data_IF_849700186447
#
_entry.id   IF_849700186447
#
_cell.length_a   1.000
_cell.length_b   1.000
_cell.length_c   1.000
_cell.angle_alpha   90.00
_cell.angle_beta   90.00
_cell.angle_gamma   90.00
#
_symmetry.space_group_name_H-M   'P 1'
#
loop_
_entity.id
_entity.type
_entity.pdbx_description
1 polymer ?
#
# COMPACT_ATOMS: atom_id res chain seq x y z
N UNK A 1 -29.19 0.21 -28.65
CA UNK A 1 -28.20 -0.37 -28.01
C UNK A 1 -27.06 -0.80 -28.52
N UNK A 2 -25.81 -0.13 -27.75
CA UNK A 2 -24.78 0.13 -28.11
C UNK A 2 -23.79 -1.54 -29.10
N UNK A 3 -23.80 -1.70 -29.98
CA UNK A 3 -22.73 -2.76 -30.83
C UNK A 3 -21.20 -3.01 -30.04
N UNK A 4 -21.04 -2.50 -28.77
CA UNK A 4 -19.78 -2.99 -27.90
C UNK A 4 -20.54 -3.40 -26.89
N UNK A 5 -21.38 -3.52 -26.12
CA UNK A 5 -22.01 -4.49 -25.19
C UNK A 5 -21.83 -5.63 -25.12
N UNK A 6 -20.84 -6.52 -26.07
CA UNK A 6 -20.63 -7.53 -25.67
C UNK A 6 -19.12 -7.68 -25.66
N UNK A 7 -18.13 -6.71 -26.25
CA UNK A 7 -16.52 -6.50 -25.29
C UNK A 7 -16.83 -6.09 -24.18
N UNK A 8 -17.33 -5.33 -23.55
CA UNK A 8 -17.39 -4.85 -21.88
C UNK A 8 -17.92 -5.76 -21.26
N UNK A 9 -18.96 -6.68 -21.37
CA UNK A 9 -19.76 -7.56 -20.68
C UNK A 9 -18.43 -8.61 -20.40
N UNK A 10 -17.71 -8.99 -21.78
CA UNK A 10 -16.59 -10.09 -21.96
C UNK A 10 -15.63 -9.51 -20.99
N UNK A 11 -15.35 -8.14 -20.73
CA UNK A 11 -14.12 -7.78 -20.14
C UNK A 11 -14.48 -7.99 -18.24
N UNK A 12 -15.85 -7.39 -18.35
CA UNK A 12 -16.44 -7.64 -16.70
C UNK A 12 -16.31 -8.82 -16.10
N UNK A 13 -16.45 -10.36 -17.23
CA UNK A 13 -16.94 -11.68 -16.80
C UNK A 13 -15.41 -12.01 -16.37
N UNK A 14 -14.44 -11.49 -17.50
CA UNK A 14 -13.78 -11.86 -16.95
C UNK A 14 -12.35 -11.39 -15.76
N UNK A 15 -12.96 -10.32 -15.45
CA UNK A 15 -12.44 -9.88 -14.19
C UNK A 15 -13.15 -10.61 -13.15
N UNK A 16 -14.58 -10.92 -13.23
CA UNK A 16 -14.93 -11.83 -12.34
C UNK A 16 -14.63 -12.86 -11.59
N UNK A 17 -14.35 -13.25 -13.08
CA UNK A 17 -13.54 -14.75 -12.61
C UNK A 17 -12.23 -14.73 -12.16
N UNK A 18 -11.46 -13.52 -12.66
CA UNK A 18 -10.49 -13.36 -12.49
C UNK A 18 -10.32 -12.91 -10.58
N UNK A 19 -11.07 -12.38 -10.33
CA UNK A 19 -11.59 -11.73 -8.83
C UNK A 19 -11.76 -12.99 -7.81
N UNK A 20 -12.79 -14.03 -7.99
CA UNK A 20 -13.57 -15.04 -7.62
C UNK A 20 -12.22 -15.88 -6.90
N UNK A 21 -12.46 -15.92 -5.69
CA UNK A 21 -11.78 -16.47 -4.61
C UNK A 21 -12.76 -18.13 -4.79
N UNK A 22 -12.52 -19.19 -5.36
CA UNK A 22 -13.31 -20.38 -5.41
C UNK A 22 -12.69 -21.35 -4.56
N UNK A 23 -11.36 -21.23 -4.40
CA UNK A 23 -10.84 -22.33 -3.19
C UNK A 23 -9.60 -21.38 -2.24
N UNK A 24 -9.32 -21.52 -0.89
CA UNK A 24 -8.39 -20.83 -0.20
C UNK A 24 -7.57 -21.97 0.97
N UNK A 25 -6.34 -22.77 0.98
CA UNK A 25 -5.42 -22.59 1.66
C UNK A 25 -5.04 -22.30 2.70
N UNK A 26 -5.46 -23.23 4.03
CA UNK A 26 -5.31 -22.90 5.24
C UNK A 26 -4.64 -24.10 5.40
N UNK A 27 -3.14 -23.79 5.76
CA UNK A 27 -2.09 -24.91 6.10
C UNK A 27 -2.25 -25.84 5.22
N UNK A 28 -2.50 -26.96 5.90
CA UNK A 28 -2.77 -28.30 5.34
C UNK A 28 -3.97 -28.63 4.48
N UNK A 29 -5.63 -27.59 5.01
CA UNK A 29 -6.30 -27.72 4.16
C UNK A 29 -6.91 -26.79 3.28
N UNK A 30 -7.71 -27.21 2.34
CA UNK A 30 -8.27 -26.33 1.57
C UNK A 30 -9.77 -26.06 1.65
N UNK A 31 -10.47 -24.90 1.53
CA UNK A 31 -11.22 -24.42 2.02
C UNK A 31 -12.33 -23.89 0.78
N UNK A 32 -13.32 -24.48 0.32
CA UNK A 32 -13.88 -24.13 -1.32
C UNK A 32 -15.31 -23.54 -0.80
N UNK A 33 -16.34 -23.73 0.64
CA UNK A 33 -17.12 -22.81 0.84
C UNK A 33 -17.16 -21.69 1.14
N UNK A 34 -17.51 -20.85 0.55
CA UNK A 34 -17.50 -18.85 0.86
C UNK A 34 -17.74 -18.36 2.09
N UNK A 35 -18.47 -19.33 2.78
CA UNK A 35 -18.26 -18.95 4.83
C UNK A 35 -17.10 -19.23 5.20
N UNK A 36 -16.63 -20.63 5.38
CA UNK A 36 -15.47 -20.73 5.22
C UNK A 36 -14.03 -20.30 5.41
N UNK A 37 -13.95 -19.48 3.54
CA UNK A 37 -13.32 -18.63 3.06
C UNK A 37 -13.18 -17.25 3.85
N UNK A 38 -14.34 -16.82 3.98
CA UNK A 38 -15.03 -15.62 4.32
C UNK A 38 -14.64 -15.44 6.41
N UNK A 39 -14.52 -16.35 6.65
CA UNK A 39 -14.07 -16.75 8.35
C UNK A 39 -12.50 -16.70 8.51
N UNK A 40 -11.56 -17.84 7.70
CA UNK A 40 -10.77 -18.35 7.47
C UNK A 40 -10.08 -16.70 7.15
N UNK A 41 -10.08 -15.66 6.48
CA UNK A 41 -9.96 -14.42 6.04
C UNK A 41 -9.84 -13.30 7.19
N UNK A 42 -11.17 -13.46 7.64
CA UNK A 42 -11.50 -12.49 9.39
C UNK A 42 -10.78 -13.01 10.40
N UNK A 43 -10.14 -14.29 11.13
CA UNK A 43 -9.71 -14.99 11.40
C UNK A 43 -8.29 -14.44 11.24
N UNK A 44 -7.93 -14.58 10.29
CA UNK A 44 -6.35 -14.22 9.48
C UNK A 44 -6.11 -12.74 9.83
N UNK A 45 -7.04 -11.72 9.55
CA UNK A 45 -7.03 -10.35 10.06
C UNK A 45 -6.83 -10.05 10.69
N UNK A 46 -7.74 -10.50 11.63
CA UNK A 46 -7.83 -10.43 13.35
C UNK A 46 -6.74 -10.46 13.50
N UNK A 47 -6.61 -11.77 13.74
CA UNK A 47 -4.65 -11.91 14.50
C UNK A 47 -3.54 -11.30 14.13
N UNK A 48 -3.70 -10.99 12.57
CA UNK A 48 -2.72 -10.19 12.24
C UNK A 48 -2.86 -9.03 12.66
N UNK A 49 -4.08 -8.13 12.69
CA UNK A 49 -4.06 -6.62 13.11
C UNK A 49 -4.03 -6.38 14.51
N UNK A 50 -4.27 -8.04 15.47
CA UNK A 50 -4.19 -7.99 16.85
C UNK A 50 -3.08 -7.52 17.55
N UNK A 51 -3.60 -5.88 18.28
CA UNK A 51 -2.04 -5.51 18.97
C UNK A 51 -1.37 -6.50 19.69
N UNK A 52 -0.25 -6.92 19.35
CA UNK A 52 0.45 -7.52 20.55
C UNK A 52 0.84 -6.80 21.29
N UNK A 53 0.43 -6.73 22.72
CA UNK A 53 1.05 -5.90 23.55
C UNK A 53 2.50 -6.17 23.79
N UNK A 54 3.32 -6.04 22.59
CA UNK A 54 4.83 -6.22 23.05
C UNK A 54 5.50 -4.46 23.71
N UNK A 55 5.83 -4.17 24.77
CA UNK A 55 6.52 -3.24 25.13
C UNK A 55 7.45 -2.83 23.73
N UNK A 56 7.41 -1.97 23.31
CA UNK A 56 7.72 -1.29 22.07
C UNK A 56 8.90 -0.51 22.59
N UNK A 57 10.45 -1.05 22.58
CA UNK A 57 11.42 -0.26 23.10
C UNK A 57 11.59 1.00 22.30
N UNK A 58 11.11 2.04 23.61
CA UNK A 58 11.27 3.47 23.44
C UNK A 58 12.72 3.72 22.80
N UNK A 59 13.19 5.14 21.90
CA UNK A 59 14.38 4.81 21.42
C UNK A 59 15.17 6.66 22.77
N UNK A 60 14.64 6.46 23.72
CA UNK A 60 14.71 7.37 24.53
C UNK A 60 16.15 7.55 24.62
N UNK A 61 17.11 8.58 25.21
CA UNK A 61 18.61 8.49 25.05
C UNK A 61 19.45 8.24 24.32
N UNK A 62 19.15 7.62 22.83
CA UNK A 62 19.72 7.58 21.93
C UNK A 62 20.30 9.18 20.84
N UNK A 63 21.17 9.02 20.81
CA UNK A 63 21.23 10.41 20.07
C UNK A 63 20.98 10.08 18.67
N UNK A 64 19.95 10.88 17.93
CA UNK A 64 19.97 10.98 16.70
C UNK A 64 20.76 12.07 15.98
N UNK A 65 21.11 11.74 14.60
CA UNK A 65 21.47 12.96 13.89
C UNK A 65 20.87 14.16 13.86
N UNK A 66 20.90 15.26 14.28
CA UNK A 66 19.62 16.22 14.09
C UNK A 66 19.90 17.43 13.35
N UNK A 67 19.33 18.08 11.84
CA UNK A 67 19.51 19.24 11.40
C UNK A 67 19.84 19.90 12.36
N UNK A 68 20.78 21.15 12.04
CA UNK A 68 21.04 22.56 13.00
C UNK A 68 19.85 23.32 12.90
N UNK A 69 20.08 24.52 13.63
CA UNK A 69 18.75 25.46 13.07
C UNK A 69 19.36 25.74 11.74
N UNK A 70 20.29 26.47 11.22
CA UNK A 70 20.98 26.66 10.05
C UNK A 70 20.37 25.66 9.29
N UNK A 71 20.48 24.67 9.41
CA UNK A 71 20.47 23.28 8.33
C UNK A 71 18.80 23.29 8.35
N UNK A 72 17.72 23.33 9.35
CA UNK A 72 16.77 23.47 8.65
C UNK A 72 16.10 24.81 8.28
N UNK A 73 16.63 25.72 8.47
CA UNK A 73 16.13 27.13 7.88
C UNK A 73 16.58 26.82 6.20
N UNK A 74 17.85 26.39 5.79
CA UNK A 74 18.23 26.51 4.66
C UNK A 74 17.31 25.64 3.72
N UNK A 75 17.00 24.76 4.26
CA UNK A 75 16.02 23.34 3.57
C UNK A 75 14.36 24.30 3.61
N UNK A 76 14.01 24.94 4.21
CA UNK A 76 13.14 25.86 3.88
C UNK A 76 12.28 26.98 3.27
N UNK A 77 13.68 27.10 2.74
CA UNK A 77 14.01 28.33 1.32
C UNK A 77 13.13 28.14 0.31
N UNK A 78 12.39 28.91 -0.15
CA UNK A 78 11.75 28.69 -1.86
C UNK A 78 13.31 28.63 -2.90
N UNK A 79 12.70 27.58 -3.64
CA UNK A 79 13.76 27.81 -5.27
C UNK A 79 13.77 29.34 -5.92
N UNK A 80 14.87 29.72 -6.10
CA UNK A 80 15.22 30.82 -6.85
C UNK A 80 15.17 30.18 -8.14
N UNK A 81 14.78 31.62 -8.60
CA UNK A 81 14.55 31.63 -10.47
C UNK A 81 15.47 30.95 -11.47
N UNK A 82 16.92 31.31 -11.02
CA UNK A 82 18.04 31.17 -11.84
C UNK A 82 18.49 29.45 -11.22
N UNK A 83 18.20 28.65 -10.30
CA UNK A 83 18.04 27.02 -9.71
C UNK A 83 16.93 26.93 -10.46
N UNK A 84 16.00 27.11 -10.77
CA UNK A 84 14.79 26.51 -11.35
C UNK A 84 15.51 26.29 -12.93
N UNK A 85 15.67 27.55 -13.40
CA UNK A 85 16.08 28.03 -14.70
C UNK A 85 17.26 26.74 -15.11
N UNK A 86 18.00 26.77 -14.04
CA UNK A 86 19.40 25.59 -14.47
C UNK A 86 19.22 24.49 -14.64
N UNK A 87 18.31 24.34 -13.55
CA UNK A 87 17.79 22.63 -13.57
C UNK A 87 17.18 22.49 -14.77
N UNK A 88 15.92 23.23 -15.25
CA UNK A 88 15.24 23.10 -16.93
C UNK A 88 16.23 22.68 -18.04
N UNK A 89 17.31 23.92 -17.97
CA UNK A 89 18.25 23.52 -19.21
C UNK A 89 19.07 22.31 -18.99
N UNK A 90 18.87 21.81 -17.82
CA UNK A 90 19.68 20.57 -17.90
C UNK A 90 19.13 19.38 -17.91
N UNK A 91 17.97 19.80 -17.66
CA UNK A 91 17.09 18.25 -18.09
C UNK A 91 16.57 17.98 -19.47
N UNK A 92 17.49 17.43 -19.61
CA UNK A 92 17.14 15.90 -20.87
C UNK A 92 15.34 15.30 -21.02
#
# INVERSE_FOLDING_TARGET
GDANSKFFHGCIVARNKRNSIVALKDGPRWLESPSQIREAVEVFFSRHFSVVHRLRPNLDGIPFPRLSLEEKSSITVPFTLEEIEKVVKESD
#
